data_IF_225654123470
#
_entry.id   IF_225654123470
#
_cell.length_a   1.000
_cell.length_b   1.000
_cell.length_c   1.000
_cell.angle_alpha   90.00
_cell.angle_beta   90.00
_cell.angle_gamma   90.00
#
_symmetry.space_group_name_H-M   'P 1'
#
loop_
_entity.id
_entity.type
_entity.pdbx_description
1 polymer ?
#
# COMPACT_ATOMS: atom_id res chain seq x y z
N UNK A 1 -16.78 -8.86 -7.21
CA UNK A 1 -17.20 -8.22 -6.46
C UNK A 1 -15.55 -8.49 -5.17
N UNK A 2 -15.01 -7.13 -5.16
CA UNK A 2 -14.00 -7.04 -4.52
C UNK A 2 -13.94 -7.20 -3.14
N UNK A 3 -12.77 -8.57 -2.67
CA UNK A 3 -12.93 -8.85 -1.43
C UNK A 3 -11.60 -7.91 -0.42
N UNK A 4 -12.56 -8.22 0.52
CA UNK A 4 -12.25 -6.73 1.45
C UNK A 4 -11.11 -7.82 2.04
N UNK A 5 -9.88 -6.85 2.87
CA UNK A 5 -9.04 -7.75 3.64
C UNK A 5 -8.52 -6.65 4.49
N UNK A 6 -8.73 -6.67 5.91
CA UNK A 6 -7.94 -6.53 7.38
C UNK A 6 -7.19 -6.78 7.03
N UNK A 7 -5.84 -5.60 7.52
CA UNK A 7 -4.67 -5.91 8.07
C UNK A 7 -4.46 -4.71 9.42
N UNK A 8 -3.00 -4.91 9.78
CA UNK A 8 -2.75 -3.91 10.72
C UNK A 8 -1.11 -3.14 10.11
N UNK A 9 -1.31 -1.78 10.10
CA UNK A 9 -0.20 -1.02 10.14
C UNK A 9 0.19 -0.24 10.90
N UNK A 10 1.76 -0.43 11.40
CA UNK A 10 1.89 0.46 12.83
C UNK A 10 0.93 0.51 14.19
N UNK A 11 0.38 -0.81 14.11
CA UNK A 11 -0.25 -0.40 15.26
C UNK A 11 -1.90 0.08 14.98
N UNK A 12 -2.21 0.43 13.72
CA UNK A 12 -3.20 0.81 13.53
C UNK A 12 -3.92 -0.20 12.51
N UNK A 13 -5.43 -0.50 12.90
CA UNK A 13 -5.59 -1.61 12.26
C UNK A 13 -6.81 -0.85 10.81
N UNK A 14 -6.72 -1.41 9.37
CA UNK A 14 -6.98 -0.80 8.20
C UNK A 14 -7.91 -2.20 7.32
N UNK A 15 -9.53 -1.70 6.27
CA UNK A 15 -9.28 -2.64 5.95
C UNK A 15 -9.30 -1.86 4.52
N UNK A 16 -8.98 -2.67 3.50
CA UNK A 16 -8.57 -2.46 2.20
C UNK A 16 -9.19 -3.62 1.11
N UNK A 17 -9.84 -3.22 -0.30
CA UNK A 17 -9.66 -3.94 -0.98
C UNK A 17 -8.14 -5.03 -1.15
N UNK A 18 -8.89 -6.37 -1.91
CA UNK A 18 -7.52 -6.79 -1.99
C UNK A 18 -7.12 -6.66 -3.45
N UNK A 19 -5.51 -6.70 -3.41
CA UNK A 19 -4.73 -6.27 -4.57
C UNK A 19 -4.38 -4.96 -4.13
N UNK A 20 -4.67 -4.19 -3.16
CA UNK A 20 -4.00 -2.99 -3.01
C UNK A 20 -2.40 -3.47 -2.17
N UNK A 21 -1.48 -2.38 -3.06
CA UNK A 21 -0.35 -2.44 -2.56
C UNK A 21 0.07 -1.71 -1.13
N UNK A 22 0.72 -2.06 -0.39
CA UNK A 22 0.85 -1.73 1.08
C UNK A 22 0.86 -0.18 1.27
N UNK A 23 1.81 0.45 0.12
CA UNK A 23 1.93 1.74 0.40
C UNK A 23 0.86 2.92 -0.01
N UNK A 24 0.15 2.32 -0.71
CA UNK A 24 -1.22 3.21 -0.76
C UNK A 24 -2.20 2.86 0.36
N UNK A 25 -2.23 1.41 1.15
CA UNK A 25 -2.90 0.99 2.36
C UNK A 25 -2.42 1.92 3.58
N UNK A 26 -0.89 2.21 3.58
CA UNK A 26 -0.04 2.92 4.67
C UNK A 26 -0.81 4.13 4.34
N UNK A 27 -0.94 5.01 3.14
CA UNK A 27 -0.91 6.17 2.67
C UNK A 27 -2.62 6.87 3.30
N UNK A 28 -3.57 5.85 3.37
CA UNK A 28 -4.86 5.98 3.54
C UNK A 28 -4.87 6.36 5.21
N UNK A 29 -3.92 6.29 5.90
CA UNK A 29 -4.24 5.83 7.49
C UNK A 29 -2.74 6.93 8.01
N UNK A 30 -2.28 7.74 6.90
CA UNK A 30 -1.39 9.20 6.78
C UNK A 30 -0.11 8.20 7.05
N UNK A 31 0.56 7.23 7.04
CA UNK A 31 1.91 6.51 6.77
C UNK A 31 2.14 6.74 5.35
N UNK A 32 3.14 7.57 5.16
CA UNK A 32 4.30 7.79 4.22
C UNK A 32 5.03 7.07 3.90
N UNK A 33 5.32 5.94 2.84
CA UNK A 33 6.50 4.88 2.64
C UNK A 33 7.14 5.76 1.63
N UNK A 34 8.62 6.15 2.00
CA UNK A 34 9.16 6.44 0.73
C UNK A 34 9.67 5.45 -0.52
N UNK A 35 9.21 5.94 -1.52
CA UNK A 35 9.30 4.82 -2.36
C UNK A 35 9.90 5.75 -4.05
N UNK A 36 10.93 5.45 -4.33
CA UNK A 36 11.49 6.29 -5.53
C UNK A 36 11.34 5.22 -6.83
N UNK A 37 11.02 3.83 -7.16
CA UNK A 37 10.33 3.23 -7.96
C UNK A 37 9.37 2.96 -8.08
N UNK A 38 8.02 3.63 -7.39
CA UNK A 38 6.44 4.05 -8.10
C UNK A 38 6.11 5.17 -8.50
N UNK A 39 5.57 4.91 -9.70
CA UNK A 39 4.89 6.11 -9.93
C UNK A 39 2.87 5.26 -10.25
N UNK A 40 2.06 5.98 -9.43
CA UNK A 40 0.52 5.46 -10.25
C UNK A 40 -0.14 5.33 -11.43
N UNK A 41 0.83 5.67 -12.59
CA UNK A 41 0.68 5.64 -14.19
C UNK A 41 1.24 4.55 -14.62
N UNK A 42 2.36 3.68 -13.72
CA UNK A 42 3.08 2.56 -13.86
C UNK A 42 3.11 1.67 -13.15
N UNK A 43 3.41 0.25 -13.62
CA UNK A 43 3.44 -1.27 -13.25
C UNK A 43 4.45 -1.05 -11.86
N UNK A 44 4.46 -1.24 -10.91
CA UNK A 44 5.37 -1.64 -9.66
C UNK A 44 6.59 -2.19 -10.18
N UNK A 45 7.80 -1.81 -9.82
CA UNK A 45 8.89 -2.77 -10.66
C UNK A 45 9.86 -3.38 -9.53
N UNK A 46 9.66 -2.28 -8.21
CA UNK A 46 10.53 -3.05 -6.96
C UNK A 46 11.63 -3.31 -7.16
N UNK A 47 12.32 -2.26 -7.52
CA UNK A 47 13.74 -1.89 -7.69
C UNK A 47 14.22 -1.48 -6.93
N UNK A 48 13.30 -0.41 -5.74
CA UNK A 48 14.42 0.45 -4.99
C UNK A 48 14.71 0.03 -4.16
N UNK A 49 14.21 -1.68 -3.64
CA UNK A 49 14.28 -1.96 -2.11
C UNK A 49 14.66 -1.15 -1.05
N UNK A 50 14.18 0.07 -1.13
CA UNK A 50 14.12 0.55 0.27
C UNK A 50 13.05 0.07 1.44
#
# INVERSE_FOLDING_TARGET
>A
MTKQVTLTIDGKQITVPDGTLIVNAAKQIGIDIPVFCYHPKLEPVGMCRQ
#
